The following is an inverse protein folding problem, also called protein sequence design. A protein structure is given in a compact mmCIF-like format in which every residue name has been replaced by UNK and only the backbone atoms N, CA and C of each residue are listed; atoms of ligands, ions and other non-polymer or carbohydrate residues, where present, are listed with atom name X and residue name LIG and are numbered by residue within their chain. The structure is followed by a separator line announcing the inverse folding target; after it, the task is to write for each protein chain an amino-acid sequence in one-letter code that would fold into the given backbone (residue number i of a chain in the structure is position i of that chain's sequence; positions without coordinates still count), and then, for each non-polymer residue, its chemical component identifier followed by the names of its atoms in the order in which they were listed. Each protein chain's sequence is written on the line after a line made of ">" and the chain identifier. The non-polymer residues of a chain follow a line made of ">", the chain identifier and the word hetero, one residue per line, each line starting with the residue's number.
data_IF_373510172179
#
_entry.id   IF_373510172179
#
_cell.length_a   1.000
_cell.length_b   1.000
_cell.length_c   1.000
_cell.angle_alpha   90.00
_cell.angle_beta   90.00
_cell.angle_gamma   90.00
#
_symmetry.space_group_name_H-M   'P 1'
#
loop_
_entity.id
_entity.type
_entity.pdbx_description
1 polymer ?
#
# COMPACT_ATOMS: atom_id res chain seq x y z
N UNK A 1 3.74 12.59 15.92
CA UNK A 1 2.73 12.95 13.95
C UNK A 1 2.78 12.12 13.59
N UNK A 2 1.79 11.75 12.26
CA UNK A 2 1.28 10.92 11.69
C UNK A 2 1.86 10.74 10.29
N UNK A 3 3.14 9.69 10.10
CA UNK A 3 3.98 10.40 8.75
C UNK A 3 2.44 10.25 7.35
N UNK A 4 3.05 11.74 6.75
CA UNK A 4 2.33 12.22 5.39
C UNK A 4 2.50 10.74 4.35
N UNK A 5 1.62 10.29 3.76
CA UNK A 5 1.49 9.54 2.93
C UNK A 5 0.80 9.87 1.49
N UNK A 6 1.44 9.43 0.19
CA UNK A 6 0.72 9.71 -0.96
C UNK A 6 0.14 8.79 -1.72
N UNK A 7 -0.75 8.43 -2.06
CA UNK A 7 -1.13 7.58 -3.06
C UNK A 7 -1.10 8.02 -4.15
N UNK A 8 -0.39 7.01 -5.11
CA UNK A 8 -0.09 7.67 -6.87
C UNK A 8 0.06 6.51 -7.70
N UNK A 9 -0.77 6.93 -8.73
CA UNK A 9 -1.22 6.07 -9.96
C UNK A 9 0.18 5.85 -10.59
N UNK A 10 0.03 4.59 -10.80
CA UNK A 10 1.35 3.99 -11.05
C UNK A 10 1.77 4.28 -12.49
N UNK A 11 0.64 3.80 -13.52
CA UNK A 11 0.08 4.44 -15.10
C UNK A 11 -0.90 5.07 -14.94
N UNK A 12 -0.97 5.63 -15.88
CA UNK A 12 -2.44 6.20 -16.55
C UNK A 12 -2.80 4.99 -16.92
N UNK A 13 -2.45 4.32 -17.63
CA UNK A 13 -3.26 2.48 -17.79
C UNK A 13 -3.52 1.80 -17.17
N UNK A 14 -3.19 1.78 -16.26
CA UNK A 14 -3.46 0.81 -14.86
C UNK A 14 -3.91 1.22 -13.45
N UNK A 15 -5.32 0.95 -14.00
CA UNK A 15 -6.13 2.10 -13.14
C UNK A 15 -6.60 0.89 -11.80
N UNK A 16 -5.70 -0.27 -11.13
CA UNK A 16 -5.87 -0.63 -10.37
C UNK A 16 -4.25 -0.91 -9.39
N UNK A 17 -3.12 -0.10 -9.62
CA UNK A 17 -2.01 -0.30 -9.36
C UNK A 17 -1.95 1.10 -8.83
N UNK A 18 -1.43 0.85 -7.62
CA UNK A 18 -0.99 2.74 -6.98
C UNK A 18 0.12 2.49 -6.21
N UNK A 19 1.57 3.08 -5.99
CA UNK A 19 2.46 3.18 -5.62
C UNK A 19 1.88 4.26 -4.26
N UNK A 20 2.67 3.82 -2.76
CA UNK A 20 2.40 4.98 -1.81
C UNK A 20 4.23 5.40 -1.70
N UNK A 21 3.68 6.62 -1.70
CA UNK A 21 5.22 7.54 -1.26
C UNK A 21 5.53 8.08 0.56
N UNK A 22 6.17 8.69 0.68
CA UNK A 22 6.50 8.66 2.00
C UNK A 22 7.30 10.29 1.90
N UNK A 23 7.09 10.74 2.51
CA UNK A 23 7.21 12.35 2.91
C UNK A 23 8.32 13.02 2.34
N UNK A 24 9.25 11.97 1.60
CA UNK A 24 10.67 12.31 1.12
C UNK A 24 10.47 11.74 -0.64
N UNK A 25 9.61 11.39 -0.22
CA UNK A 25 9.23 10.99 -2.05
C UNK A 25 9.71 9.90 -2.43
N UNK A 26 9.75 8.46 -1.25
CA UNK A 26 10.30 7.07 -1.37
C UNK A 26 9.50 6.34 -1.67
N UNK A 27 9.39 4.97 -2.74
CA UNK A 27 8.35 4.66 -2.81
C UNK A 27 8.34 3.37 -1.85
N UNK A 28 7.17 3.78 -0.88
CA UNK A 28 7.36 2.70 0.62
C UNK A 28 6.66 1.66 0.00
N UNK A 29 5.49 1.47 -0.05
CA UNK A 29 4.57 0.25 -0.57
C UNK A 29 3.91 0.61 -2.01
N UNK A 30 3.08 -0.62 -2.12
CA UNK A 30 2.07 -0.93 -4.08
C UNK A 30 1.04 -1.14 -3.14
N UNK A 31 -0.38 -0.27 -4.18
CA UNK A 31 -1.37 -0.67 -3.18
C UNK A 31 -2.12 -1.03 -4.89
N UNK A 32 -2.81 -2.20 -4.69
CA UNK A 32 -3.27 -3.25 -6.05
C UNK A 32 -5.07 -3.05 -5.95
N UNK A 33 -5.70 -3.22 -6.55
CA UNK A 33 -6.99 -2.99 -6.17
C UNK A 33 -7.51 -4.81 -7.59
N UNK A 34 -7.87 -5.72 -7.06
CA UNK A 34 -8.19 -6.98 -7.64
C UNK A 34 -9.82 -6.68 -7.95
N UNK A 35 -10.14 -6.64 -9.13
CA UNK A 35 -10.90 -6.13 -9.77
C UNK A 35 -12.23 -7.59 -9.88
N UNK A 36 -11.77 -8.89 -9.69
CA UNK A 36 -12.12 -10.04 -10.34
C UNK A 36 -12.42 -10.67 -8.96
N UNK A 37 -11.62 -10.50 -7.89
CA UNK A 37 -12.37 -10.95 -6.71
C UNK A 37 -14.16 -11.11 -6.03
N UNK A 38 -14.28 -12.14 -5.92
CA UNK A 38 -15.78 -12.32 -6.00
C UNK A 38 -15.96 -11.35 -4.56
N UNK A 39 -17.69 -11.06 -5.00
CA UNK A 39 -18.28 -10.42 -3.70
C UNK A 39 -18.32 -10.77 -2.52
N UNK A 40 -17.90 -9.98 -1.66
CA UNK A 40 -17.52 -10.03 -0.34
C UNK A 40 -16.18 -10.32 0.24
N UNK A 41 -15.28 -10.63 -0.93
CA UNK A 41 -13.92 -11.05 -0.55
C UNK A 41 -12.91 -9.54 -0.96
N UNK A 42 -11.90 -9.56 0.31
CA UNK A 42 -10.99 -8.41 0.12
C UNK A 42 -10.20 -7.86 -1.46
N UNK A 43 -10.78 -7.01 -1.75
CA UNK A 43 -10.46 -6.88 -3.13
C UNK A 43 -9.15 -5.37 -3.42
N UNK A 44 -8.59 -5.22 -2.34
CA UNK A 44 -7.63 -4.78 -2.19
C UNK A 44 -6.37 -5.11 -1.23
N UNK A 45 -5.25 -4.93 -1.97
CA UNK A 45 -4.07 -5.62 -1.69
C UNK A 45 -2.73 -4.29 -0.86
N UNK A 46 -1.86 -4.52 -0.20
CA UNK A 46 -1.35 -3.92 -0.17
C UNK A 46 0.13 -4.46 0.00
N UNK A 47 1.39 -3.81 -0.53
CA UNK A 47 2.28 -4.66 0.31
C UNK A 47 3.39 -3.71 0.40
N UNK A 48 4.21 -3.92 1.42
CA UNK A 48 5.41 -2.81 1.65
C UNK A 48 6.53 -2.79 0.61
N UNK A 49 7.14 -1.93 -0.11
CA UNK A 49 8.41 -2.21 -1.03
C UNK A 49 9.44 -2.41 0.43
N UNK A 50 10.47 -3.64 -0.30
CA UNK A 50 11.75 -3.96 0.71
C UNK A 50 12.43 -2.94 0.37
N UNK A 51 12.59 -1.64 0.94
CA UNK A 51 13.78 -0.90 1.50
C UNK A 51 14.70 -1.37 1.71
N UNK A 52 15.81 -0.97 2.06
CA UNK A 52 16.83 -1.56 2.48
C UNK A 52 16.80 -2.39 4.33
N UNK A 53 15.74 -2.08 4.59
CA UNK A 53 15.28 -2.82 5.92
C UNK A 53 14.75 -4.23 5.19
N UNK A 54 15.89 -5.36 6.49
CA UNK A 54 15.50 -6.76 5.28
C UNK A 54 14.17 -7.84 6.33
N UNK A 55 13.17 -7.12 6.91
CA UNK A 55 12.67 -7.44 7.75
C UNK A 55 11.46 -7.48 6.93
N UNK A 56 10.72 -8.92 6.54
CA UNK A 56 10.24 -9.70 5.73
C UNK A 56 8.98 -8.37 5.50
N UNK A 57 8.58 -8.72 4.09
CA UNK A 57 7.34 -7.53 3.22
C UNK A 57 6.19 -7.59 3.89
N UNK A 58 5.83 -6.67 4.69
CA UNK A 58 4.56 -6.92 5.05
C UNK A 58 3.74 -6.68 4.62
N UNK A 59 2.57 -7.63 4.11
CA UNK A 59 1.49 -7.50 2.79
C UNK A 59 0.41 -7.77 3.58
N UNK A 60 -0.63 -7.89 2.89
CA UNK A 60 -2.35 -8.06 3.40
C UNK A 60 -3.06 -7.52 2.50
N UNK A 61 -4.52 -8.15 2.57
CA UNK A 61 -5.73 -7.88 2.36
C UNK A 61 -6.92 -6.99 2.94
N UNK A 62 -7.26 -6.02 2.34
CA UNK A 62 -8.74 -5.14 2.46
C UNK A 62 -9.39 -4.97 1.99
N UNK A 63 -10.77 -4.66 2.34
CA UNK A 63 -12.40 -4.70 1.98
C UNK A 63 -12.29 -3.45 1.48
N UNK A 64 -11.21 -1.80 1.45
CA UNK A 64 -11.27 -0.97 1.20
C UNK A 64 -9.97 -0.18 1.16
N UNK A 65 -9.69 0.56 0.13
CA UNK A 65 -8.76 1.77 -0.33
C UNK A 65 -8.17 2.36 1.04
N UNK A 66 -8.88 2.83 2.03
CA UNK A 66 -9.02 3.42 3.24
C UNK A 66 -8.41 2.67 4.09
N UNK A 67 -8.70 1.26 4.58
CA UNK A 67 -8.35 0.88 5.40
C UNK A 67 -6.38 -0.26 4.78
N UNK A 68 -6.17 -0.43 3.52
CA UNK A 68 -4.85 -0.73 3.12
C UNK A 68 -3.93 0.52 3.32
N UNK A 69 -4.20 2.28 3.01
CA UNK A 69 -4.00 3.07 3.71
C UNK A 69 -3.41 3.38 5.38
N UNK A 70 -4.26 2.68 6.00
CA UNK A 70 -4.20 2.68 7.25
C UNK A 70 -2.87 1.43 7.95
N UNK A 71 -3.16 0.62 6.85
CA UNK A 71 -1.68 -0.73 7.46
C UNK A 71 -0.56 -0.31 6.75
N UNK A 72 -0.52 0.58 5.43
CA UNK A 72 0.78 0.70 4.84
C UNK A 72 1.20 1.72 6.11
N UNK A 73 0.60 2.70 6.37
CA UNK A 73 0.65 3.62 7.85
C UNK A 73 1.45 2.99 9.03
N UNK A 74 0.34 2.25 9.37
CA UNK A 74 0.64 1.28 10.59
C UNK A 74 2.09 0.72 10.64
N UNK A 75 2.06 0.02 9.46
CA UNK A 75 3.37 -1.40 8.87
C UNK A 75 5.03 0.01 8.82
N UNK A 76 4.73 1.48 8.31
CA UNK A 76 5.97 2.27 8.37
C UNK A 76 6.23 2.37 9.60
N UNK A 77 5.51 2.83 10.45
CA UNK A 77 5.89 3.02 11.94
C UNK A 77 5.83 1.84 12.80
N UNK A 78 5.84 1.20 12.79
CA UNK A 78 6.85 -0.62 12.96
C UNK A 78 8.50 -0.58 12.75
N UNK A 79 8.65 0.05 12.12
CA UNK A 79 10.27 0.27 11.12
C UNK A 79 11.20 1.16 11.53
N UNK A 80 10.30 2.10 12.01
CA UNK A 80 11.04 3.57 12.67
C UNK A 80 11.44 3.43 14.38
#
# INVERSE_FOLDING_TARGET
>A
MAARIWVRRTWPDIDHLFHVEDETGEKIAVITHDKYAPDGTPRWHWAMSKGRSRSAAEFGRCHDIEEAKRKVRVSRRGVS
#
